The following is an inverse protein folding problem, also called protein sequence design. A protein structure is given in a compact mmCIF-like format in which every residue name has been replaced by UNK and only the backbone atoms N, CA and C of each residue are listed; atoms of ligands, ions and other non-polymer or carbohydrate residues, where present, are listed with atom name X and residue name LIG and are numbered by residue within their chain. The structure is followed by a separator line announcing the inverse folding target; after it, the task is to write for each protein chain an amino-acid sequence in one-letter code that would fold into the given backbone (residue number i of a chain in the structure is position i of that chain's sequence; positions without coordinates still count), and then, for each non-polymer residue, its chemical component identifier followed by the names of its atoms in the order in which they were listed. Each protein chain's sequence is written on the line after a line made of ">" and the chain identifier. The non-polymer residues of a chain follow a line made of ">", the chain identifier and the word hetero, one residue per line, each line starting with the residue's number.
data_IF_678485171567
#
_entry.id   IF_678485171567
#
_cell.length_a   1.000
_cell.length_b   1.000
_cell.length_c   1.000
_cell.angle_alpha   90.00
_cell.angle_beta   90.00
_cell.angle_gamma   90.00
#
_symmetry.space_group_name_H-M   'P 1'
#
loop_
_entity.id
_entity.type
_entity.pdbx_description
1 polymer ?
#
# COMPACT_ATOMS: atom_id res chain seq x y z
N UNK A 1 16.01 -53.22 64.94
CA UNK A 1 16.96 -51.95 64.29
C UNK A 1 16.62 -51.87 62.94
N UNK A 2 16.26 -50.13 62.36
CA UNK A 2 16.90 -49.45 61.18
C UNK A 2 15.70 -50.30 59.75
N UNK A 3 14.82 -49.42 60.09
CA UNK A 3 14.25 -49.00 58.29
C UNK A 3 14.87 -47.81 57.62
N UNK A 4 15.66 -48.43 56.24
CA UNK A 4 16.07 -47.19 55.73
C UNK A 4 15.74 -47.53 54.45
N UNK A 5 14.42 -46.93 53.66
CA UNK A 5 14.61 -45.78 53.51
C UNK A 5 14.64 -45.23 52.02
N UNK A 6 13.79 -45.58 51.43
CA UNK A 6 13.57 -45.15 49.85
C UNK A 6 13.84 -43.37 49.63
N UNK A 7 14.91 -43.27 48.79
CA UNK A 7 14.53 -41.97 48.48
C UNK A 7 15.62 -41.84 47.11
N UNK A 8 14.78 -42.47 46.40
CA UNK A 8 15.49 -41.76 44.73
C UNK A 8 13.96 -41.91 44.19
N UNK A 9 13.43 -40.90 44.42
CA UNK A 9 12.12 -40.09 43.38
C UNK A 9 11.98 -38.75 42.93
N UNK A 10 12.68 -37.86 43.83
CA UNK A 10 12.60 -36.48 43.58
C UNK A 10 12.97 -35.56 42.35
N UNK A 11 14.42 -36.28 41.55
CA UNK A 11 14.77 -35.55 40.96
C UNK A 11 14.96 -35.34 39.79
N UNK A 12 13.66 -36.30 39.30
CA UNK A 12 13.65 -36.21 37.48
C UNK A 12 11.88 -35.18 37.82
N UNK A 13 11.25 -34.79 38.19
CA UNK A 13 9.76 -34.21 38.36
C UNK A 13 9.86 -32.60 38.05
N UNK A 14 11.12 -32.48 38.59
CA UNK A 14 11.49 -31.05 38.14
C UNK A 14 11.86 -30.32 37.40
N UNK A 15 12.93 -31.37 36.24
CA UNK A 15 13.31 -31.24 35.16
C UNK A 15 12.83 -30.90 34.09
N UNK A 16 11.82 -31.93 33.87
CA UNK A 16 10.41 -32.14 32.72
C UNK A 16 9.33 -30.66 33.09
N UNK A 17 9.13 -30.52 34.25
CA UNK A 17 8.57 -28.72 34.39
C UNK A 17 9.28 -27.55 33.48
N UNK A 18 10.03 -27.98 33.85
CA UNK A 18 10.96 -26.62 32.83
C UNK A 18 11.14 -26.56 31.89
N UNK A 19 11.73 -27.58 31.22
CA UNK A 19 11.31 -28.11 30.18
C UNK A 19 10.05 -27.98 28.90
N UNK A 20 9.11 -28.48 29.85
CA UNK A 20 7.72 -27.91 29.30
C UNK A 20 7.38 -26.63 29.25
N UNK A 21 7.37 -26.17 30.56
CA UNK A 21 7.50 -24.56 30.29
C UNK A 21 7.87 -24.04 29.45
N UNK A 22 9.17 -24.22 29.39
CA UNK A 22 10.20 -23.25 28.03
C UNK A 22 9.70 -23.44 26.47
N UNK A 23 9.19 -24.47 26.24
CA UNK A 23 8.84 -25.43 24.97
C UNK A 23 6.96 -24.28 24.71
N UNK A 24 6.56 -24.08 25.69
CA UNK A 24 5.41 -23.86 25.53
C UNK A 24 5.63 -21.87 25.14
N UNK A 25 6.42 -21.30 25.73
CA UNK A 25 6.62 -19.90 25.85
C UNK A 25 7.49 -19.73 24.77
N UNK A 26 8.12 -20.56 24.18
CA UNK A 26 8.54 -20.26 22.37
C UNK A 26 7.69 -20.71 21.62
N UNK A 27 6.87 -21.53 21.77
CA UNK A 27 5.98 -21.84 20.94
C UNK A 27 4.51 -20.66 20.75
N UNK A 28 4.59 -19.81 21.58
CA UNK A 28 3.63 -18.97 22.19
C UNK A 28 4.06 -17.45 21.23
N UNK A 29 5.71 -16.71 21.51
CA UNK A 29 6.33 -16.35 20.92
C UNK A 29 6.81 -16.46 19.75
N UNK A 30 6.54 -17.57 18.79
CA UNK A 30 6.78 -17.45 17.47
C UNK A 30 5.11 -17.59 16.88
N UNK A 31 4.28 -17.77 17.92
CA UNK A 31 3.20 -17.48 16.98
C UNK A 31 2.47 -16.21 17.17
N UNK A 32 3.06 -15.23 18.15
CA UNK A 32 2.67 -13.80 17.92
C UNK A 32 3.73 -13.28 16.53
N UNK A 33 4.98 -13.77 16.56
CA UNK A 33 5.76 -13.42 15.76
C UNK A 33 5.34 -13.55 13.97
N UNK A 34 4.81 -14.69 14.07
CA UNK A 34 4.31 -15.15 12.69
C UNK A 34 2.60 -14.42 12.65
N UNK A 35 1.74 -14.00 13.39
CA UNK A 35 0.73 -13.26 13.55
C UNK A 35 1.02 -11.28 13.06
N UNK A 36 2.02 -11.38 13.43
CA UNK A 36 2.83 -9.61 12.76
C UNK A 36 3.31 -9.97 11.69
N UNK A 37 3.92 -10.52 11.17
CA UNK A 37 4.41 -10.76 9.80
C UNK A 37 3.36 -11.05 9.24
N UNK A 38 1.96 -11.86 9.18
CA UNK A 38 1.11 -11.58 8.41
C UNK A 38 0.38 -10.66 8.14
N UNK A 39 0.01 -9.87 9.44
CA UNK A 39 -1.10 -8.24 9.92
C UNK A 39 0.40 -7.30 8.74
N UNK A 40 1.71 -7.51 8.59
CA UNK A 40 2.23 -6.61 7.42
C UNK A 40 1.77 -6.92 6.08
N UNK A 41 2.19 -8.01 6.05
CA UNK A 41 1.24 -8.73 4.64
C UNK A 41 -0.10 -8.36 4.53
N UNK A 42 -1.00 -8.20 5.06
CA UNK A 42 -2.17 -7.67 4.52
C UNK A 42 -2.41 -6.19 4.73
N UNK A 43 -1.61 -5.68 5.10
CA UNK A 43 -1.23 -4.42 5.04
C UNK A 43 -1.16 -3.76 4.23
N UNK A 44 0.22 -4.79 3.78
CA UNK A 44 0.80 -3.81 2.53
C UNK A 44 0.04 -3.93 1.27
N UNK A 45 -0.86 -5.43 1.41
CA UNK A 45 -1.69 -5.57 -0.22
C UNK A 45 -2.84 -4.12 0.30
N UNK A 46 -3.17 -4.40 1.22
CA UNK A 46 -4.48 -3.13 0.90
C UNK A 46 -3.99 -2.07 0.50
N UNK A 47 -2.58 -1.59 1.06
CA UNK A 47 -2.19 -0.32 1.13
C UNK A 47 -1.73 -0.11 -0.64
N UNK A 48 -1.77 -1.29 -1.41
CA UNK A 48 -1.40 -1.26 -2.75
C UNK A 48 -2.60 -1.23 -3.76
N UNK A 49 -3.17 -1.91 -3.15
CA UNK A 49 -4.81 -1.90 -3.82
C UNK A 49 -5.28 -0.17 -3.63
N UNK A 50 -5.19 0.40 -2.20
CA UNK A 50 -5.82 1.76 -2.38
C UNK A 50 -5.10 2.68 -2.84
N UNK A 51 -3.72 2.46 -3.23
CA UNK A 51 -2.71 3.17 -4.14
C UNK A 51 -3.38 2.88 -5.69
N UNK A 52 -3.39 1.93 -6.32
CA UNK A 52 -3.75 1.50 -7.42
C UNK A 52 -5.62 2.33 -7.21
N UNK A 53 -6.61 2.20 -6.75
CA UNK A 53 -7.63 2.84 -6.80
C UNK A 53 -7.58 4.32 -6.98
N UNK A 54 -6.83 4.71 -6.06
CA UNK A 54 -6.73 6.14 -6.28
C UNK A 54 -6.00 7.09 -7.35
N UNK A 55 -4.86 6.06 -8.15
CA UNK A 55 -4.45 6.18 -9.44
C UNK A 55 -5.55 6.54 -10.24
N UNK A 56 -6.39 5.83 -10.30
CA UNK A 56 -8.17 5.82 -10.95
C UNK A 56 -8.78 6.43 -10.82
N UNK A 57 -8.82 6.90 -9.52
CA UNK A 57 -9.86 8.57 -9.41
C UNK A 57 -9.02 9.99 -9.69
N UNK A 58 -7.96 10.14 -9.54
CA UNK A 58 -6.89 11.14 -9.84
C UNK A 58 -6.83 11.35 -11.53
N UNK A 59 -7.23 9.73 -12.53
CA UNK A 59 -7.28 10.17 -14.29
C UNK A 59 -8.72 10.54 -14.32
N UNK A 60 -9.23 9.98 -13.51
CA UNK A 60 -10.94 10.10 -14.01
C UNK A 60 -10.90 11.46 -13.37
N UNK A 61 -10.75 12.11 -12.34
CA UNK A 61 -10.85 13.76 -12.43
C UNK A 61 -9.95 14.67 -12.94
N UNK A 62 -9.20 14.15 -13.02
CA UNK A 62 -8.10 14.64 -14.59
C UNK A 62 -9.08 14.75 -16.00
N UNK A 63 -9.33 13.99 -16.40
CA UNK A 63 -10.21 13.46 -17.53
C UNK A 63 -11.82 14.59 -17.54
N UNK A 64 -12.31 14.61 -16.27
CA UNK A 64 -13.50 15.30 -16.32
C UNK A 64 -13.13 16.83 -16.05
N UNK A 65 -12.34 17.18 -15.44
CA UNK A 65 -11.22 18.49 -15.50
C UNK A 65 -10.72 18.86 -17.32
N UNK A 66 -10.69 18.24 -17.66
CA UNK A 66 -9.77 18.27 -19.13
C UNK A 66 -11.67 18.39 -20.46
N UNK A 67 -12.56 17.44 -19.76
CA UNK A 67 -14.02 17.72 -20.35
C UNK A 67 -14.18 18.93 -19.73
N UNK A 68 -14.34 19.26 -19.02
CA UNK A 68 -15.07 20.66 -18.51
C UNK A 68 -14.31 21.74 -19.03
N UNK A 69 -13.15 21.75 -19.18
CA UNK A 69 -12.15 22.55 -19.79
C UNK A 69 -12.59 22.97 -21.44
N UNK A 70 -12.61 21.49 -21.60
CA UNK A 70 -13.01 21.44 -23.11
C UNK A 70 -14.56 22.33 -23.42
N UNK A 71 -15.33 22.38 -22.03
CA UNK A 71 -16.98 22.68 -22.49
C UNK A 71 -16.84 23.97 -22.17
N UNK A 72 -16.12 24.67 -20.98
CA UNK A 72 -16.13 25.79 -20.53
C UNK A 72 -15.33 26.84 -21.24
N UNK A 73 -15.96 27.13 -22.89
CA UNK A 73 -15.42 28.70 -22.87
C UNK A 73 -14.22 29.05 -23.38
N UNK A 74 -12.77 28.69 -22.85
CA UNK A 74 -11.17 28.71 -23.09
C UNK A 74 -10.96 27.58 -24.40
N UNK A 75 -11.92 26.38 -24.55
CA UNK A 75 -11.41 26.17 -26.59
C UNK A 75 -12.25 26.96 -27.43
N UNK A 76 -13.18 27.78 -27.24
CA UNK A 76 -13.66 28.75 -28.15
C UNK A 76 -12.68 29.96 -28.43
N UNK A 77 -12.20 30.42 -26.97
CA UNK A 77 -11.25 31.28 -27.47
C UNK A 77 -9.77 30.77 -27.81
N UNK A 78 -9.13 29.85 -27.23
CA UNK A 78 -7.86 29.27 -28.39
C UNK A 78 -8.13 28.80 -29.42
N UNK A 79 -9.52 28.51 -29.46
CA UNK A 79 -9.85 28.02 -31.83
C UNK A 79 -9.70 29.92 -32.61
N UNK A 80 -10.11 30.68 -31.82
CA UNK A 80 -10.16 31.73 -32.14
C UNK A 80 -9.29 32.16 -32.40
N UNK A 81 -8.26 32.63 -31.28
CA UNK A 81 -6.51 32.96 -31.37
C UNK A 81 -5.56 31.82 -32.80
N UNK A 82 -6.74 30.72 -32.71
CA UNK A 82 -5.42 29.87 -33.64
C UNK A 82 -5.91 30.80 -34.87
N UNK A 83 -7.16 31.56 -35.35
CA UNK A 83 -7.80 31.87 -36.75
C UNK A 83 -7.13 32.94 -37.14
N UNK A 84 -6.80 33.99 -35.74
CA UNK A 84 -6.25 35.19 -36.10
C UNK A 84 -5.05 35.03 -35.98
N UNK A 85 -3.94 33.78 -35.82
CA UNK A 85 -2.74 33.70 -36.00
C UNK A 85 -2.64 32.97 -37.55
N UNK A 86 -3.69 31.88 -38.24
CA UNK A 86 -3.49 31.60 -39.75
C UNK A 86 -3.62 32.88 -40.49
N UNK A 87 -4.86 34.07 -40.14
CA UNK A 87 -4.98 34.85 -40.59
C UNK A 87 -4.18 36.00 -40.93
N UNK A 88 -2.77 35.68 -39.70
CA UNK A 88 -1.43 36.89 -39.59
C UNK A 88 -0.59 36.30 -40.80
N UNK A 89 -0.24 35.33 -41.13
CA UNK A 89 0.48 34.11 -41.44
C UNK A 89 0.13 34.85 -43.05
N UNK A 90 -1.21 34.45 -43.65
CA UNK A 90 -1.55 34.42 -44.47
C UNK A 90 -1.55 35.85 -45.45
N UNK A 91 -1.65 37.32 -44.44
CA UNK A 91 -1.21 38.38 -44.60
C UNK A 91 0.19 38.83 -45.09
N UNK A 92 0.84 37.98 -43.97
CA UNK A 92 2.37 38.29 -44.22
C UNK A 92 2.58 37.53 -45.57
N UNK A 93 2.08 36.47 -45.91
CA UNK A 93 2.70 35.42 -47.13
C UNK A 93 2.53 36.61 -48.28
N UNK A 94 1.15 37.22 -48.26
CA UNK A 94 0.45 37.75 -49.24
C UNK A 94 1.49 39.16 -49.33
N UNK A 95 2.01 39.97 -48.41
CA UNK A 95 3.00 40.83 -48.35
C UNK A 95 4.40 40.55 -49.18
N UNK A 96 4.54 39.40 -48.97
CA UNK A 96 6.16 38.62 -49.67
C UNK A 96 5.87 38.29 -50.97
N UNK A 97 4.72 38.49 -51.89
CA UNK A 97 4.42 38.46 -53.41
C UNK A 97 5.05 40.22 -53.89
#
# INVERSE_FOLDING_TARGET
>A
MNKKGDSNKVGNQDVEGCQNSSLTVETENVNQESFIRQKIVEARDKLEKQKQDNRKKELDLLTNLLANLTIGGDSIDFSKMIDEKIKEIDAKIASLD
#
